data_IF_145954060620
#
_entry.id   IF_145954060620
#
_cell.length_a   1.000
_cell.length_b   1.000
_cell.length_c   1.000
_cell.angle_alpha   90.00
_cell.angle_beta   90.00
_cell.angle_gamma   90.00
#
_symmetry.space_group_name_H-M   'P 1'
#
loop_
_entity.id
_entity.type
_entity.pdbx_description
1 polymer ?
#
# COMPACT_ATOMS: atom_id res chain seq x y z
N UNK A 1 14.87 -30.13 79.33
CA UNK A 1 13.53 -30.58 80.43
C UNK A 1 12.44 -29.71 79.82
N UNK A 2 11.33 -31.02 79.61
CA UNK A 2 9.89 -30.71 79.31
C UNK A 2 9.10 -29.76 80.19
N UNK A 3 8.56 -28.68 79.48
CA UNK A 3 7.36 -27.89 80.12
C UNK A 3 6.34 -27.60 78.92
N UNK A 4 4.96 -27.43 79.52
CA UNK A 4 3.99 -27.15 78.53
C UNK A 4 2.89 -27.48 79.28
N UNK A 5 1.48 -27.02 79.05
CA UNK A 5 0.86 -26.24 77.74
C UNK A 5 0.35 -24.93 77.82
N UNK A 6 0.24 -23.64 76.96
CA UNK A 6 -1.06 -22.50 77.21
C UNK A 6 -1.59 -22.64 75.34
N UNK A 7 -2.57 -22.71 75.18
CA UNK A 7 -3.25 -22.58 73.90
C UNK A 7 -3.24 -21.19 73.25
N UNK A 8 -2.98 -20.81 72.01
CA UNK A 8 -3.66 -19.91 71.15
C UNK A 8 -2.47 -18.49 71.06
N UNK A 9 -1.26 -18.73 71.58
CA UNK A 9 -0.60 -17.26 71.47
C UNK A 9 0.27 -18.14 70.37
N UNK A 10 0.44 -18.03 69.36
CA UNK A 10 1.98 -17.99 68.12
C UNK A 10 2.25 -16.59 68.06
N UNK A 11 3.51 -16.03 68.22
CA UNK A 11 3.76 -15.05 68.77
C UNK A 11 4.23 -14.85 67.08
N UNK A 12 3.76 -13.61 66.05
CA UNK A 12 4.28 -13.00 64.71
C UNK A 12 5.35 -12.19 64.81
N UNK A 13 6.18 -12.75 64.40
CA UNK A 13 7.61 -12.34 64.23
C UNK A 13 7.41 -11.03 62.93
N UNK A 14 7.31 -10.16 63.29
CA UNK A 14 7.13 -8.82 62.57
C UNK A 14 9.08 -8.59 62.07
N UNK A 15 9.64 -9.38 61.05
CA UNK A 15 10.76 -8.95 60.64
C UNK A 15 10.99 -7.98 59.65
N UNK A 16 11.32 -6.70 60.28
CA UNK A 16 11.51 -5.22 59.30
C UNK A 16 12.82 -5.51 59.13
N UNK A 17 13.08 -5.59 57.57
CA UNK A 17 14.40 -5.71 56.81
C UNK A 17 14.24 -4.15 55.83
N UNK A 18 14.73 -3.19 56.46
CA UNK A 18 15.17 -2.20 55.32
C UNK A 18 16.16 -2.07 54.44
N UNK A 19 16.19 -2.47 53.03
CA UNK A 19 17.08 -2.37 52.39
C UNK A 19 18.37 -3.48 52.40
N UNK A 20 18.98 -4.80 52.10
CA UNK A 20 19.71 -5.15 51.64
C UNK A 20 20.22 -5.67 50.25
N UNK A 21 21.09 -4.87 49.91
CA UNK A 21 21.75 -4.51 48.23
C UNK A 21 22.51 -5.53 48.30
N UNK A 22 22.28 -7.17 47.56
CA UNK A 22 23.40 -7.55 46.57
C UNK A 22 24.46 -8.26 47.67
N UNK A 23 25.01 -9.53 47.48
CA UNK A 23 26.07 -10.09 46.80
C UNK A 23 26.00 -11.90 46.47
N UNK A 24 26.93 -12.31 45.44
CA UNK A 24 26.58 -13.80 45.23
C UNK A 24 27.16 -15.10 46.09
N UNK A 25 26.45 -15.67 46.69
CA UNK A 25 27.11 -17.42 46.46
C UNK A 25 26.01 -19.03 46.53
N UNK A 26 26.29 -19.66 45.87
CA UNK A 26 26.07 -20.73 45.75
C UNK A 26 24.15 -20.68 45.43
N UNK A 27 24.11 -21.49 44.04
CA UNK A 27 22.44 -22.44 44.12
C UNK A 27 22.00 -22.74 45.17
N UNK A 28 20.56 -22.92 44.74
CA UNK A 28 19.27 -24.00 44.92
C UNK A 28 19.11 -23.59 46.45
N UNK A 29 17.76 -22.43 47.06
CA UNK A 29 16.84 -22.76 47.47
C UNK A 29 15.78 -21.23 46.89
N UNK A 30 14.25 -21.39 47.43
CA UNK A 30 13.19 -20.39 47.22
C UNK A 30 12.86 -19.91 46.08
N UNK A 31 12.69 -20.99 44.92
CA UNK A 31 11.98 -21.12 44.31
C UNK A 31 10.00 -20.96 44.27
N UNK A 32 9.96 -20.95 45.17
CA UNK A 32 8.64 -21.77 45.70
C UNK A 32 7.98 -20.38 46.64
N UNK A 33 8.36 -18.98 46.72
CA UNK A 33 7.65 -18.11 47.35
C UNK A 33 6.66 -17.28 46.40
N UNK A 34 5.87 -16.60 45.85
CA UNK A 34 5.43 -15.73 44.93
C UNK A 34 5.22 -14.45 46.07
N UNK A 35 5.78 -13.10 45.58
CA UNK A 35 6.06 -11.77 46.89
C UNK A 35 4.43 -11.72 46.76
N UNK A 36 3.69 -11.57 47.64
CA UNK A 36 2.14 -11.31 46.71
C UNK A 36 2.56 -9.44 47.65
N UNK A 37 1.68 -8.69 46.86
CA UNK A 37 1.82 -7.38 46.96
C UNK A 37 1.11 -7.07 48.48
N UNK A 38 1.85 -6.74 49.66
CA UNK A 38 0.75 -6.36 50.79
C UNK A 38 0.66 -4.95 50.86
N UNK A 39 -0.64 -4.63 50.23
CA UNK A 39 -0.86 -3.05 50.10
C UNK A 39 -0.50 -2.12 51.53
N UNK A 40 0.91 -1.23 51.22
CA UNK A 40 1.34 -0.81 52.09
C UNK A 40 -0.34 0.33 52.83
N UNK A 41 -0.44 0.51 53.82
CA UNK A 41 -1.35 1.24 54.69
C UNK A 41 -0.44 2.63 54.65
N UNK A 42 -1.36 3.58 53.58
CA UNK A 42 -0.93 5.07 54.04
C UNK A 42 -0.66 5.48 55.08
N UNK A 43 -0.02 6.22 55.18
CA UNK A 43 0.77 6.51 56.90
C UNK A 43 -0.93 7.52 57.56
N UNK A 44 -1.10 6.16 58.31
CA UNK A 44 -2.79 7.02 59.03
C UNK A 44 -2.32 8.24 60.01
N UNK A 45 -1.99 9.25 60.32
CA UNK A 45 -1.55 10.51 61.32
C UNK A 45 -2.56 10.09 62.52
N UNK A 46 -2.21 10.47 63.33
CA UNK A 46 -2.60 10.70 64.95
C UNK A 46 -3.91 11.06 64.42
N UNK A 47 -5.02 10.52 64.85
CA UNK A 47 -6.14 10.93 64.93
C UNK A 47 -7.85 9.84 65.18
N UNK A 48 -8.33 9.87 66.45
CA UNK A 48 -9.23 9.23 66.62
C UNK A 48 -9.42 8.07 67.06
N UNK A 49 -9.41 7.14 67.84
CA UNK A 49 -9.87 5.63 67.98
C UNK A 49 -11.77 5.73 67.73
N UNK A 50 -12.07 5.70 66.93
CA UNK A 50 -13.39 4.74 66.84
C UNK A 50 -13.71 4.77 65.08
N UNK A 51 -12.91 4.13 64.28
CA UNK A 51 -13.75 3.35 63.39
C UNK A 51 -13.21 1.69 63.24
N UNK A 52 -14.24 1.06 62.97
CA UNK A 52 -14.56 -0.67 62.59
C UNK A 52 -13.35 -0.80 61.44
N UNK A 53 -12.16 -1.52 61.97
CA UNK A 53 -10.87 -1.75 61.02
C UNK A 53 -11.59 -3.21 60.78
N UNK A 54 -12.54 -3.42 59.88
CA UNK A 54 -12.63 -5.14 58.98
C UNK A 54 -11.74 -5.90 59.04
N UNK A 55 -11.28 -6.23 59.71
CA UNK A 55 -9.99 -7.48 59.10
C UNK A 55 -10.97 -8.44 58.46
N UNK A 56 -10.74 -9.12 57.48
CA UNK A 56 -11.46 -10.11 56.50
C UNK A 56 -10.92 -11.31 56.44
N UNK A 57 -10.92 -12.22 57.61
CA UNK A 57 -9.86 -13.47 57.07
C UNK A 57 -10.41 -14.57 56.21
N UNK A 58 -9.68 -14.56 55.31
CA UNK A 58 -9.94 -15.68 54.69
C UNK A 58 -9.44 -17.47 54.63
N UNK A 59 -9.85 -18.45 54.30
CA UNK A 59 -9.21 -19.54 54.62
C UNK A 59 -8.05 -19.99 53.31
N UNK A 60 -7.86 -20.64 53.72
CA UNK A 60 -6.32 -21.58 52.76
C UNK A 60 -7.68 -21.64 51.25
N UNK A 61 -8.22 -22.23 51.54
CA UNK A 61 -9.51 -22.52 50.03
C UNK A 61 -10.13 -21.14 49.91
N UNK A 62 -10.26 -20.11 50.28
CA UNK A 62 -10.73 -19.12 49.38
C UNK A 62 -10.06 -18.68 48.93
N UNK A 63 -8.15 -18.25 49.85
CA UNK A 63 -6.91 -17.50 48.90
C UNK A 63 -6.76 -17.87 47.62
N UNK A 64 -7.20 -20.02 47.21
CA UNK A 64 -6.38 -20.62 46.49
C UNK A 64 -7.37 -20.44 45.45
N UNK A 65 -8.86 -20.29 45.64
CA UNK A 65 -9.95 -19.60 44.69
C UNK A 65 -9.71 -18.49 44.46
N UNK A 66 -8.88 -17.57 45.01
CA UNK A 66 -9.04 -16.38 44.09
C UNK A 66 -7.62 -15.88 43.73
N UNK A 67 -6.95 -17.06 43.91
CA UNK A 67 -5.25 -17.23 42.65
C UNK A 67 -5.61 -17.45 41.60
N UNK A 68 -6.57 -19.04 41.72
CA UNK A 68 -7.07 -19.27 40.48
C UNK A 68 -7.66 -18.57 39.77
N UNK A 69 -8.61 -17.97 40.08
CA UNK A 69 -9.62 -16.69 39.25
C UNK A 69 -8.52 -15.71 38.64
N UNK A 70 -7.40 -15.08 39.55
CA UNK A 70 -6.72 -14.44 38.77
C UNK A 70 -5.89 -14.52 37.98
N UNK A 71 -5.25 -15.75 37.92
CA UNK A 71 -4.56 -16.28 37.25
C UNK A 71 -5.06 -17.23 35.65
N UNK A 72 -6.42 -17.22 35.57
CA UNK A 72 -7.25 -17.74 34.49
C UNK A 72 -7.74 -16.20 33.63
N UNK A 73 -8.24 -15.40 34.16
CA UNK A 73 -8.11 -13.74 33.86
C UNK A 73 -6.87 -13.04 33.77
N UNK A 74 -5.88 -13.61 33.77
CA UNK A 74 -4.34 -13.36 33.28
C UNK A 74 -4.00 -13.97 32.39
N UNK A 75 -4.28 -14.97 32.29
CA UNK A 75 -3.89 -15.59 31.13
C UNK A 75 -4.96 -15.90 29.89
N UNK A 76 -6.27 -15.34 30.40
CA UNK A 76 -7.17 -15.31 29.12
C UNK A 76 -7.04 -13.71 28.12
N UNK A 77 -6.19 -12.64 29.32
CA UNK A 77 -5.68 -11.11 28.36
C UNK A 77 -4.47 -11.24 27.58
N UNK A 78 -3.45 -12.13 28.11
CA UNK A 78 -2.31 -12.51 27.48
C UNK A 78 -1.78 -13.57 26.09
N UNK A 79 -3.54 -14.50 25.67
CA UNK A 79 -3.81 -14.66 24.65
C UNK A 79 -3.83 -13.66 23.62
N UNK A 80 -4.79 -12.64 23.71
CA UNK A 80 -5.91 -11.43 22.88
C UNK A 80 -4.46 -10.48 21.87
N UNK A 81 -3.53 -10.38 22.88
CA UNK A 81 -2.54 -9.56 22.23
C UNK A 81 -1.94 -9.73 20.98
N UNK A 82 -1.43 -11.19 21.20
CA UNK A 82 -0.29 -11.43 19.92
C UNK A 82 -1.60 -11.95 18.86
N UNK A 83 -2.49 -11.85 18.70
CA UNK A 83 -3.74 -12.26 17.73
C UNK A 83 -3.91 -10.76 17.20
N UNK A 84 -4.43 -9.74 17.80
CA UNK A 84 -4.48 -8.28 17.46
C UNK A 84 -3.42 -7.91 16.92
N UNK A 85 -2.18 -8.04 17.06
CA UNK A 85 -0.82 -8.37 16.47
C UNK A 85 -0.76 -8.53 15.21
N UNK A 86 -0.98 -9.87 15.26
CA UNK A 86 -0.89 -11.14 14.04
C UNK A 86 -1.75 -10.72 13.00
N UNK A 87 -3.12 -10.04 13.41
CA UNK A 87 -4.22 -9.48 12.56
C UNK A 87 -3.63 -8.22 11.28
N UNK A 88 -3.50 -7.10 12.51
CA UNK A 88 -2.84 -5.98 12.38
C UNK A 88 -1.98 -5.82 11.26
N UNK A 89 -0.53 -7.18 11.33
CA UNK A 89 0.30 -7.35 10.74
C UNK A 89 0.09 -7.99 9.49
N UNK A 90 -1.07 -8.69 9.19
CA UNK A 90 -1.21 -9.43 8.03
C UNK A 90 -2.57 -8.35 7.64
N UNK A 91 -3.34 -7.74 7.92
CA UNK A 91 -4.22 -6.37 7.29
C UNK A 91 -2.81 -5.52 6.34
N UNK A 92 -1.80 -5.10 7.10
CA UNK A 92 -0.81 -4.22 6.70
C UNK A 92 -0.10 -4.86 5.36
N UNK A 93 0.30 -6.27 5.45
CA UNK A 93 0.37 -6.76 4.18
C UNK A 93 -0.68 -7.05 3.47
N UNK A 94 -1.62 -7.23 3.56
CA UNK A 94 -2.60 -7.38 2.55
C UNK A 94 -2.88 -6.30 1.62
N UNK A 95 -2.54 -5.00 2.78
CA UNK A 95 -2.84 -3.49 1.96
C UNK A 95 -1.72 -3.49 1.07
N UNK A 96 -0.17 -3.63 1.47
CA UNK A 96 0.76 -3.50 1.18
C UNK A 96 0.58 -4.48 -0.23
N UNK A 97 0.00 -6.14 -0.39
CA UNK A 97 0.38 -6.74 -1.18
C UNK A 97 -0.31 -6.00 -2.54
N UNK A 98 -1.47 -5.56 -2.21
CA UNK A 98 -2.40 -4.64 -3.18
C UNK A 98 -2.15 -3.37 -4.00
N UNK A 99 -0.95 -3.16 -3.66
CA UNK A 99 -0.02 -2.04 -4.23
C UNK A 99 1.12 -2.25 -5.01
N UNK A 100 1.28 -3.78 -5.00
CA UNK A 100 2.29 -4.22 -6.02
C UNK A 100 1.90 -5.48 -6.98
N UNK A 101 0.72 -5.00 -8.09
CA UNK A 101 0.86 -5.40 -9.08
C UNK A 101 1.05 -4.95 -10.32
N UNK A 102 2.20 -5.01 -10.92
CA UNK A 102 2.94 -4.17 -11.82
C UNK A 102 2.17 -5.21 -13.25
N UNK A 103 1.74 -4.48 -14.38
CA UNK A 103 1.70 -4.62 -15.47
C UNK A 103 2.52 -6.01 -15.90
N UNK A 104 1.52 -7.14 -16.55
CA UNK A 104 1.84 -8.30 -16.93
C UNK A 104 2.20 -8.25 -17.91
N UNK A 105 3.19 -7.51 -18.76
CA UNK A 105 3.82 -7.16 -20.27
C UNK A 105 3.40 -8.67 -20.75
N UNK A 106 2.52 -8.63 -22.08
CA UNK A 106 2.46 -9.36 -23.09
C UNK A 106 3.61 -9.23 -24.02
N UNK A 107 4.35 -10.32 -23.45
CA UNK A 107 5.22 -10.77 -24.78
C UNK A 107 4.91 -11.04 -25.86
N UNK A 108 4.75 -10.12 -26.88
CA UNK A 108 4.47 -10.65 -28.36
C UNK A 108 5.89 -10.62 -28.70
N UNK A 109 5.76 -11.45 -29.75
CA UNK A 109 7.17 -11.81 -30.50
C UNK A 109 6.95 -10.40 -31.41
N UNK A 110 8.32 -10.11 -31.84
CA UNK A 110 8.05 -9.28 -32.77
C UNK A 110 7.58 -9.51 -33.95
N UNK A 111 7.72 -10.41 -34.44
CA UNK A 111 7.74 -10.80 -35.64
C UNK A 111 5.87 -10.74 -36.08
N UNK A 112 5.27 -10.92 -34.97
CA UNK A 112 3.61 -10.61 -35.22
C UNK A 112 3.39 -8.94 -35.02
N UNK A 113 4.27 -8.04 -35.10
CA UNK A 113 3.46 -6.60 -34.95
C UNK A 113 3.06 -6.32 -36.52
N UNK A 114 3.16 -7.40 -37.33
CA UNK A 114 2.68 -6.93 -39.23
C UNK A 114 1.14 -7.47 -39.42
N UNK A 115 1.24 -8.47 -38.17
CA UNK A 115 -0.21 -9.11 -38.33
C UNK A 115 -1.49 -7.83 -37.53
N UNK A 116 -0.91 -7.34 -35.86
CA UNK A 116 -2.10 -6.60 -35.40
C UNK A 116 -2.22 -5.20 -36.28
N UNK A 117 -0.47 -4.63 -37.33
CA UNK A 117 -0.78 -3.63 -37.76
C UNK A 117 -2.43 -3.88 -39.09
N UNK A 118 -2.07 -5.17 -39.91
CA UNK A 118 -3.53 -5.68 -40.75
C UNK A 118 -4.65 -5.26 -39.78
N UNK A 119 -4.97 -5.62 -39.05
CA UNK A 119 -6.18 -5.66 -38.16
C UNK A 119 -6.44 -3.88 -38.00
N UNK A 120 -5.49 -3.04 -37.97
CA UNK A 120 -5.81 -2.09 -37.67
C UNK A 120 -6.79 -1.53 -36.04
N UNK A 121 -6.58 -0.13 -36.17
CA UNK A 121 -7.31 0.48 -34.91
C UNK A 121 -8.56 0.02 -34.54
N UNK A 122 -8.14 -0.57 -33.08
CA UNK A 122 -9.83 -0.68 -32.63
C UNK A 122 -9.63 -0.52 -30.80
N UNK A 123 -10.78 -0.76 -30.12
CA UNK A 123 -11.25 -0.65 -29.01
C UNK A 123 -9.94 -0.36 -27.71
N UNK A 124 -9.03 -1.67 -28.28
CA UNK A 124 -7.53 -2.04 -27.74
C UNK A 124 -6.69 -1.69 -28.28
N UNK A 125 -6.15 -1.11 -29.46
CA UNK A 125 -5.08 -1.09 -29.94
C UNK A 125 -5.21 0.25 -31.41
N UNK A 126 -4.20 1.31 -31.00
CA UNK A 126 -4.49 2.36 -31.71
C UNK A 126 -2.75 2.90 -31.97
N UNK A 127 -2.88 3.63 -33.07
CA UNK A 127 -1.60 4.16 -34.18
C UNK A 127 -1.29 5.59 -33.92
N UNK A 128 0.13 5.85 -33.67
CA UNK A 128 -0.14 7.48 -33.65
C UNK A 128 1.14 7.43 -34.33
N UNK A 129 1.21 8.38 -35.45
CA UNK A 129 2.41 9.03 -36.29
C UNK A 129 3.60 9.54 -35.51
N UNK A 130 4.00 9.98 -33.82
CA UNK A 130 4.63 10.74 -33.47
C UNK A 130 4.15 10.86 -31.90
N UNK A 131 4.97 11.27 -30.87
CA UNK A 131 4.64 11.95 -29.87
C UNK A 131 4.53 13.29 -30.02
N UNK A 132 5.10 14.24 -30.50
CA UNK A 132 5.09 15.42 -30.95
C UNK A 132 5.58 15.94 -32.13
N UNK A 133 5.94 15.23 -32.92
CA UNK A 133 6.49 15.85 -34.11
C UNK A 133 5.52 15.91 -35.27
N UNK A 134 4.96 16.86 -35.93
CA UNK A 134 4.00 17.68 -36.66
C UNK A 134 4.47 17.18 -38.40
N UNK A 135 4.25 16.09 -39.11
CA UNK A 135 5.10 15.57 -40.04
C UNK A 135 4.49 16.71 -41.21
N UNK A 136 2.90 17.58 -41.07
CA UNK A 136 2.46 18.10 -42.08
C UNK A 136 3.32 19.42 -42.05
N UNK A 137 3.82 19.89 -40.86
CA UNK A 137 3.77 21.38 -40.30
C UNK A 137 5.62 21.34 -40.33
N UNK A 138 6.14 20.32 -39.76
CA UNK A 138 7.71 20.37 -39.94
C UNK A 138 7.89 21.07 -38.75
N UNK A 139 7.24 20.78 -37.73
CA UNK A 139 7.34 21.47 -36.24
C UNK A 139 7.03 20.88 -35.07
N UNK A 140 7.77 20.83 -33.91
CA UNK A 140 6.96 20.38 -32.38
C UNK A 140 5.41 21.27 -32.43
N UNK A 141 4.57 20.21 -32.25
CA UNK A 141 3.44 20.14 -31.76
C UNK A 141 2.78 19.76 -30.62
N UNK A 142 2.93 20.48 -29.49
CA UNK A 142 1.96 20.03 -28.27
C UNK A 142 0.43 19.49 -28.17
N UNK A 143 -0.22 19.41 -29.26
CA UNK A 143 -1.60 19.03 -29.20
C UNK A 143 -1.33 17.55 -29.76
N UNK A 144 -0.24 16.81 -30.42
CA UNK A 144 -0.25 15.66 -30.61
C UNK A 144 0.26 15.28 -29.08
N UNK A 145 0.92 15.51 -28.15
CA UNK A 145 1.45 15.01 -26.99
C UNK A 145 -0.45 15.04 -26.06
N UNK A 146 -0.91 15.78 -26.20
CA UNK A 146 -2.12 15.88 -25.43
C UNK A 146 -3.58 14.97 -26.15
N UNK A 147 -2.81 14.58 -27.40
CA UNK A 147 -3.74 13.54 -27.83
C UNK A 147 -3.18 11.99 -27.80
N UNK A 148 -2.06 11.62 -27.68
CA UNK A 148 -1.50 10.89 -26.74
C UNK A 148 -1.93 10.29 -25.27
N UNK A 149 -2.00 11.30 -24.52
CA UNK A 149 -2.35 11.32 -23.00
C UNK A 149 -3.90 11.10 -23.05
N UNK A 150 -4.67 11.60 -23.68
CA UNK A 150 -5.83 11.31 -24.34
C UNK A 150 -6.44 10.01 -24.22
N UNK A 151 -5.24 9.31 -24.96
CA UNK A 151 -5.70 7.81 -25.67
C UNK A 151 -5.22 7.11 -24.42
N UNK A 152 -4.16 7.49 -23.59
CA UNK A 152 -3.54 6.71 -22.58
C UNK A 152 -4.69 6.95 -21.19
N UNK A 153 -5.35 7.78 -20.96
CA UNK A 153 -6.21 8.29 -20.42
C UNK A 153 -7.81 7.48 -20.44
N UNK A 154 -7.76 7.32 -22.01
CA UNK A 154 -9.30 6.65 -22.38
C UNK A 154 -9.08 4.53 -21.86
N UNK A 155 -7.76 4.58 -22.95
CA UNK A 155 -7.58 3.15 -22.36
C UNK A 155 -7.23 2.70 -21.15
N UNK A 156 -6.52 3.62 -19.98
CA UNK A 156 -6.65 2.94 -18.91
C UNK A 156 -8.07 2.92 -18.00
N UNK A 157 -9.03 4.21 -18.55
CA UNK A 157 -10.63 3.87 -17.88
C UNK A 157 -11.30 3.00 -18.81
N UNK A 158 -10.59 2.16 -19.20
CA UNK A 158 -11.68 1.10 -20.32
C UNK A 158 -11.04 -0.20 -20.45
N UNK A 159 -10.71 -1.03 -20.99
CA UNK A 159 -10.48 -2.36 -21.05
C UNK A 159 -9.02 -2.32 -20.98
N UNK A 160 -7.97 -1.62 -21.03
CA UNK A 160 -7.00 -1.53 -21.42
C UNK A 160 -6.59 -0.97 -22.65
N UNK A 161 -5.19 -1.49 -23.29
CA UNK A 161 -4.81 -1.47 -24.51
C UNK A 161 -3.48 -1.57 -24.99
N UNK A 162 -3.23 -1.08 -26.35
CA UNK A 162 -1.43 -1.09 -27.07
C UNK A 162 -2.20 0.68 -27.66
N UNK A 163 -0.69 1.42 -27.66
CA UNK A 163 -0.72 2.75 -28.55
C UNK A 163 0.85 1.89 -28.83
N UNK A 164 1.00 1.98 -30.19
CA UNK A 164 2.10 1.83 -30.92
C UNK A 164 2.31 3.92 -31.52
N UNK A 165 3.68 4.36 -31.76
CA UNK A 165 4.18 5.80 -31.77
C UNK A 165 4.92 5.44 -32.60
N UNK A 166 5.15 6.41 -34.02
CA UNK A 166 5.97 5.95 -34.61
C UNK A 166 5.63 5.38 -36.34
N UNK A 167 3.81 4.91 -36.20
CA UNK A 167 3.45 4.39 -37.30
C UNK A 167 2.36 5.24 -38.22
N UNK A 168 2.19 5.69 -39.16
CA UNK A 168 0.98 6.37 -39.56
C UNK A 168 -0.27 5.99 -39.59
N UNK A 169 -1.12 6.77 -39.79
CA UNK A 169 -2.61 6.42 -39.57
C UNK A 169 -2.99 5.18 -41.28
N UNK A 170 -1.90 4.97 -42.04
CA UNK A 170 -2.04 4.76 -43.86
C UNK A 170 -1.34 3.02 -42.98
N UNK A 171 -0.77 3.23 -42.11
CA UNK A 171 0.12 2.16 -41.27
C UNK A 171 1.57 1.69 -41.72
N UNK A 172 2.18 2.74 -42.11
CA UNK A 172 3.21 2.87 -42.60
C UNK A 172 4.25 3.18 -41.59
N UNK A 173 5.51 2.42 -41.50
CA UNK A 173 6.59 2.72 -40.52
C UNK A 173 7.68 3.89 -40.38
N UNK A 174 7.03 4.47 -39.52
CA UNK A 174 7.49 6.51 -40.11
C UNK A 174 8.95 5.89 -38.86
N UNK A 175 8.56 5.85 -37.67
CA UNK A 175 9.72 5.75 -36.94
C UNK A 175 9.84 6.92 -35.29
N UNK A 176 11.08 7.11 -34.49
CA UNK A 176 10.71 8.14 -33.51
C UNK A 176 11.81 9.07 -33.82
N UNK A 177 12.52 8.92 -34.77
CA UNK A 177 13.48 9.99 -35.04
C UNK A 177 13.55 11.23 -34.77
N UNK A 178 12.09 11.93 -35.75
CA UNK A 178 11.71 13.55 -35.66
C UNK A 178 11.67 13.61 -34.25
N UNK A 179 10.77 12.72 -33.70
CA UNK A 179 10.53 12.68 -32.34
C UNK A 179 11.81 13.29 -31.31
N UNK A 180 13.07 12.01 -31.59
CA UNK A 180 14.27 12.29 -30.73
C UNK A 180 14.56 13.62 -31.37
N UNK A 181 15.01 13.97 -32.11
CA UNK A 181 15.18 15.38 -33.17
C UNK A 181 14.63 17.08 -32.23
N UNK A 182 13.28 16.33 -31.49
CA UNK A 182 12.14 17.25 -30.84
C UNK A 182 13.46 17.56 -29.51
N UNK A 183 14.04 16.84 -28.70
CA UNK A 183 14.42 16.71 -27.61
C UNK A 183 16.21 17.35 -27.34
N UNK A 184 16.49 17.96 -26.14
CA UNK A 184 17.70 18.60 -25.86
C UNK A 184 19.00 17.55 -26.36
N UNK A 185 19.71 18.23 -26.96
CA UNK A 185 21.02 17.65 -27.72
C UNK A 185 21.35 16.47 -26.93
N UNK A 186 21.76 16.24 -25.84
CA UNK A 186 21.73 15.42 -24.74
C UNK A 186 20.77 14.02 -24.78
N UNK A 187 20.18 14.35 -25.27
CA UNK A 187 18.68 13.32 -25.02
C UNK A 187 18.20 12.93 -26.55
N UNK A 188 18.67 13.29 -27.77
CA UNK A 188 18.01 12.83 -28.88
C UNK A 188 18.65 11.02 -29.23
N UNK A 189 17.07 10.36 -27.74
CA UNK A 189 17.82 9.06 -28.13
C UNK A 189 16.24 7.84 -27.21
N UNK A 190 16.41 7.12 -27.27
CA UNK A 190 15.27 5.98 -26.61
C UNK A 190 15.20 6.52 -25.32
N UNK A 191 15.81 6.47 -24.52
CA UNK A 191 16.00 6.98 -22.95
C UNK A 191 15.14 8.39 -23.03
N UNK A 192 15.64 9.14 -23.81
CA UNK A 192 14.99 10.93 -23.55
C UNK A 192 13.62 10.64 -23.92
N UNK A 193 13.07 10.13 -25.57
CA UNK A 193 11.73 9.63 -25.66
C UNK A 193 11.12 8.94 -24.24
N UNK A 194 11.67 7.66 -23.65
CA UNK A 194 11.05 7.72 -22.56
C UNK A 194 10.66 8.49 -21.34
N UNK A 195 11.66 9.58 -21.25
CA UNK A 195 12.10 10.27 -20.44
C UNK A 195 11.08 11.63 -20.91
N UNK A 196 10.35 11.80 -22.08
CA UNK A 196 9.77 12.80 -22.33
C UNK A 196 8.02 12.23 -22.44
N UNK A 197 7.75 10.88 -22.57
CA UNK A 197 6.95 10.54 -22.90
C UNK A 197 6.12 9.80 -21.64
N UNK A 198 7.55 9.70 -20.12
CA UNK A 198 6.82 9.63 -18.84
C UNK A 198 6.41 11.37 -18.38
N UNK A 199 7.19 12.00 -18.94
CA UNK A 199 6.69 13.25 -18.29
C UNK A 199 5.66 13.94 -18.74
N UNK A 200 5.26 13.51 -20.11
CA UNK A 200 3.59 13.89 -20.53
C UNK A 200 2.71 13.10 -19.76
N UNK A 201 2.84 11.75 -19.41
CA UNK A 201 2.13 10.86 -18.32
C UNK A 201 1.86 11.61 -16.97
N UNK A 202 3.31 12.38 -16.35
CA UNK A 202 3.06 13.01 -15.39
C UNK A 202 2.29 14.06 -15.31
N UNK A 203 2.70 14.81 -16.68
CA UNK A 203 2.11 15.94 -16.67
C UNK A 203 0.47 15.84 -16.90
N UNK A 204 0.08 14.85 -17.28
CA UNK A 204 -1.17 14.74 -18.05
C UNK A 204 -2.06 14.13 -17.29
N UNK A 205 -1.98 12.90 -16.36
CA UNK A 205 -2.34 11.66 -15.85
C UNK A 205 -2.11 11.55 -14.62
N UNK A 206 -1.28 12.41 -13.94
CA UNK A 206 0.00 12.06 -12.51
C UNK A 206 0.72 10.83 -12.62
N UNK A 207 1.36 10.62 -11.63
CA UNK A 207 2.49 9.89 -11.31
C UNK A 207 1.96 8.07 -10.97
N UNK A 208 0.56 7.84 -10.27
CA UNK A 208 -0.12 7.01 -9.93
C UNK A 208 -0.02 5.81 -10.85
N UNK A 209 -0.62 6.77 -12.17
CA UNK A 209 -1.00 5.74 -13.26
C UNK A 209 0.50 4.54 -14.06
N UNK A 210 1.55 5.10 -13.52
CA UNK A 210 2.75 4.06 -13.99
C UNK A 210 2.25 2.64 -13.91
N UNK A 211 1.82 2.36 -12.80
CA UNK A 211 1.71 0.56 -12.47
C UNK A 211 1.12 -0.21 -13.50
N UNK A 212 0.57 0.71 -14.07
CA UNK A 212 -0.61 0.40 -15.44
C UNK A 212 -0.48 0.32 -16.54
N UNK A 213 1.09 0.80 -16.87
CA UNK A 213 1.48 1.37 -17.84
C UNK A 213 3.12 0.53 -17.83
N UNK A 214 3.27 0.17 -19.46
CA UNK A 214 4.56 -0.35 -19.80
C UNK A 214 4.87 -0.31 -20.80
N UNK A 215 5.82 1.14 -21.07
CA UNK A 215 6.56 1.69 -22.15
C UNK A 215 7.79 0.45 -22.43
N UNK A 216 8.06 0.12 -23.99
CA UNK A 216 9.04 -0.52 -24.74
C UNK A 216 9.12 0.10 -25.93
N UNK A 217 10.90 0.38 -26.85
CA UNK A 217 10.79 0.55 -27.62
C UNK A 217 11.64 -0.57 -28.41
N UNK A 218 10.82 -0.57 -29.61
CA UNK A 218 11.06 -2.03 -30.26
C UNK A 218 11.54 -1.66 -31.84
N UNK A 219 12.53 -2.45 -32.26
CA UNK A 219 13.36 -1.57 -33.79
C UNK A 219 12.11 -2.78 -34.85
N UNK A 220 11.96 -2.03 -35.36
CA UNK A 220 10.40 -2.93 -36.38
C UNK A 220 11.21 -2.13 -37.78
N UNK A 221 11.43 -2.94 -38.82
CA UNK A 221 11.98 -2.58 -40.39
C UNK A 221 13.18 -1.71 -40.06
N UNK A 222 13.65 -1.70 -38.95
CA UNK A 222 14.94 -0.95 -38.84
C UNK A 222 14.86 0.48 -38.34
N UNK A 223 13.82 0.60 -37.80
CA UNK A 223 13.32 1.59 -37.30
C UNK A 223 12.68 1.50 -35.64
N UNK A 224 13.32 2.60 -34.69
CA UNK A 224 12.55 2.31 -33.79
C UNK A 224 11.14 2.99 -33.25
N UNK A 225 10.02 1.99 -32.88
CA UNK A 225 8.91 2.19 -32.55
C UNK A 225 8.50 2.03 -31.03
N UNK A 226 8.09 2.79 -30.26
CA UNK A 226 7.55 2.66 -29.06
C UNK A 226 6.13 2.16 -29.05
N UNK A 227 5.96 1.05 -27.88
CA UNK A 227 5.07 0.39 -27.87
C UNK A 227 4.54 0.57 -25.82
N UNK A 228 3.56 1.16 -25.87
CA UNK A 228 2.50 1.21 -24.36
C UNK A 228 2.07 0.69 -24.64
N UNK A 229 2.02 -0.56 -23.56
CA UNK A 229 1.07 -1.93 -23.49
C UNK A 229 0.28 -1.16 -21.33
N UNK A 230 -0.97 -0.98 -21.60
CA UNK A 230 -1.74 -0.57 -20.67
C UNK A 230 -2.73 -1.86 -19.92
N UNK A 231 -3.00 -1.70 -18.54
CA UNK A 231 -3.85 -2.11 -17.95
C UNK A 231 -5.19 -1.59 -17.72
N UNK A 232 -6.18 -1.56 -17.44
CA UNK A 232 -7.35 -1.26 -16.92
C UNK A 232 -6.96 -0.49 -15.69
N UNK A 233 -7.02 0.39 -14.97
CA UNK A 233 -6.80 1.04 -13.77
C UNK A 233 -8.20 0.38 -12.54
N UNK A 234 -7.58 0.82 -11.06
CA UNK A 234 -8.21 0.04 -10.50
C UNK A 234 -9.06 1.15 -10.00
N UNK A 235 -9.13 2.67 -10.43
CA UNK A 235 -9.33 3.85 -10.07
C UNK A 235 -10.37 4.47 -11.16
N UNK A 236 -10.37 5.39 -11.64
CA UNK A 236 -10.60 6.64 -12.28
C UNK A 236 -9.66 7.56 -12.66
N UNK A 237 -9.50 7.62 -13.90
CA UNK A 237 -7.80 8.32 -14.32
C UNK A 237 -8.56 9.81 -14.95
N UNK A 238 -8.06 11.11 -14.79
CA UNK A 238 -8.62 12.07 -15.41
C UNK A 238 -7.11 12.81 -16.31
N UNK A 239 -8.02 13.20 -17.10
CA UNK A 239 -6.49 13.88 -18.03
C UNK A 239 -6.80 15.43 -17.29
N UNK A 240 -5.68 16.63 -17.42
CA UNK A 240 -5.72 17.39 -17.27
C UNK A 240 -5.25 18.60 -17.46
N UNK A 241 -6.03 19.44 -18.26
CA UNK A 241 -5.79 20.45 -19.05
C UNK A 241 -5.54 21.41 -19.35
N UNK A 242 -4.71 22.28 -18.46
CA UNK A 242 -4.73 23.73 -17.09
C UNK A 242 -5.38 23.36 -16.05
N UNK A 243 -6.34 23.85 -15.61
CA UNK A 243 -7.22 24.00 -14.45
C UNK A 243 -8.94 23.31 -14.83
N UNK A 244 -8.55 22.56 -15.67
CA UNK A 244 -9.48 21.85 -16.18
C UNK A 244 -9.38 19.83 -16.26
N UNK A 245 -10.19 19.23 -15.74
CA UNK A 245 -9.85 18.01 -15.67
C UNK A 245 -10.91 17.13 -16.88
N UNK A 246 -10.62 16.30 -17.21
CA UNK A 246 -11.31 15.95 -18.59
C UNK A 246 -11.56 14.22 -18.35
N UNK A 247 -12.80 13.59 -18.03
CA UNK A 247 -13.13 12.08 -18.35
C UNK A 247 -12.76 11.67 -19.69
N UNK A 248 -12.07 10.51 -20.29
CA UNK A 248 -12.36 9.89 -21.78
C UNK A 248 -12.37 8.05 -21.46
N UNK A 249 -13.17 7.74 -22.08
CA UNK A 249 -12.82 6.21 -22.02
C UNK A 249 -13.30 5.98 -23.93
N UNK A 250 -12.64 4.60 -23.95
CA UNK A 250 -12.28 3.90 -25.65
C UNK A 250 -13.48 3.24 -25.80
N UNK A 251 -14.20 3.69 -27.09
CA UNK A 251 -15.91 3.12 -27.60
C UNK A 251 -15.28 3.50 -29.22
N UNK A 252 -15.42 1.91 -29.66
CA UNK A 252 -15.77 1.78 -31.32
C UNK A 252 -14.40 2.55 -31.76
N UNK A 253 -12.86 2.05 -31.48
CA UNK A 253 -12.03 3.00 -31.34
C UNK A 253 -11.87 3.97 -30.65
N UNK A 254 -12.61 4.94 -30.68
CA UNK A 254 -12.49 6.34 -30.65
C UNK A 254 -12.26 6.78 -28.80
N UNK A 255 -11.88 8.14 -28.75
CA UNK A 255 -11.71 8.64 -27.14
C UNK A 255 -12.08 9.18 -27.15
N UNK A 256 -13.38 8.98 -26.39
CA UNK A 256 -14.69 9.90 -26.05
C UNK A 256 -14.65 10.56 -24.72
N UNK A 257 -14.75 11.81 -24.80
CA UNK A 257 -15.40 12.89 -23.59
C UNK A 257 -16.36 12.44 -23.00
N UNK A 258 -16.69 12.54 -21.60
CA UNK A 258 -17.62 12.27 -20.91
C UNK A 258 -18.34 13.25 -20.16
N UNK A 259 -19.41 13.68 -20.44
CA UNK A 259 -20.02 14.78 -19.44
C UNK A 259 -19.93 14.25 -18.04
N UNK A 260 -20.06 15.46 -16.99
CA UNK A 260 -20.04 15.28 -15.23
C UNK A 260 -21.02 14.02 -14.70
N UNK A 261 -22.34 14.02 -15.66
CA UNK A 261 -23.31 12.66 -15.12
C UNK A 261 -23.05 11.94 -15.63
N UNK A 262 -22.52 11.81 -16.89
CA UNK A 262 -21.82 10.26 -17.82
C UNK A 262 -21.14 9.63 -16.96
N UNK A 263 -19.87 10.90 -17.10
CA UNK A 263 -18.62 9.99 -16.16
C UNK A 263 -18.61 9.56 -14.57
N UNK A 264 -19.62 10.50 -13.90
CA UNK A 264 -19.75 10.22 -12.86
C UNK A 264 -20.55 8.66 -12.36
N UNK A 265 -22.10 7.97 -13.42
CA UNK A 265 -22.51 7.35 -13.71
C UNK A 265 -21.57 6.43 -14.31
N UNK A 266 -20.93 6.24 -15.44
CA UNK A 266 -19.94 5.12 -15.24
C UNK A 266 -18.44 4.98 -14.70
N UNK A 267 -18.20 5.83 -13.54
CA UNK A 267 -17.50 5.42 -12.64
C UNK A 267 -17.74 4.50 -11.10
N UNK A 268 -19.02 5.19 -11.10
CA UNK A 268 -20.05 4.29 -10.06
C UNK A 268 -20.59 3.13 -10.64
N UNK A 269 -20.25 2.78 -11.49
CA UNK A 269 -20.97 1.08 -12.13
C UNK A 269 -19.35 0.29 -12.56
N UNK A 270 -18.67 0.85 -12.60
CA UNK A 270 -16.82 0.28 -13.20
C UNK A 270 -16.14 0.13 -11.69
N UNK A 271 -16.38 1.04 -10.82
CA UNK A 271 -15.53 0.80 -9.59
C UNK A 271 -15.89 1.18 -8.59
N UNK A 272 -17.67 1.42 -8.32
CA UNK A 272 -18.01 1.11 -7.15
C UNK A 272 -18.86 -0.08 -6.47
#
# INVERSE_FOLDING_TARGET
MMKSVSKNEITAFVHNFPNAMFFLSRFEMYRKFKPIRLFEPKEISSGNKNEDQKFVFYSDNELTEIEEKNIQEKNSSFYSIPVLIGLSVFIIWLVLRRKKRKVKILKIPSERWSLLFHQGENDQLEFKASLRWDYKNSQINKILEYTVAKTLCAFLNSSGGMLFIGISDSKDVLGLEEDYQTLGKHHQSRDGFILRLTSIINEYLGKEVHRFISIQVEEIEGKDIALIQLSPSSHPVFLMLKDREEFFIRTAASSQSMGLRESHNYIRMKWG
#
